data_IF_536581010239
#
_entry.id   IF_536581010239
#
_cell.length_a   1.000
_cell.length_b   1.000
_cell.length_c   1.000
_cell.angle_alpha   90.00
_cell.angle_beta   90.00
_cell.angle_gamma   90.00
#
_symmetry.space_group_name_H-M   'P 1'
#
loop_
_entity.id
_entity.type
_entity.pdbx_description
1 polymer ?
#
# COMPACT_ATOMS: atom_id res chain seq x y z
N UNK A 1 0.21 9.56 16.76
CA UNK A 1 1.23 9.96 15.38
C UNK A 1 2.65 10.77 16.04
N UNK A 2 2.40 11.44 16.74
CA UNK A 2 3.32 12.33 17.17
C UNK A 2 4.68 11.06 17.84
N UNK A 3 3.80 10.34 19.06
CA UNK A 3 4.98 9.37 19.09
C UNK A 3 5.49 8.18 18.26
N UNK A 4 4.80 7.72 17.22
CA UNK A 4 5.40 6.65 16.16
C UNK A 4 6.49 7.94 15.49
N UNK A 5 6.30 8.84 14.96
CA UNK A 5 6.91 10.03 13.95
C UNK A 5 7.99 10.08 14.68
N UNK A 6 8.32 10.34 16.10
CA UNK A 6 9.46 10.65 17.16
C UNK A 6 10.40 9.35 16.92
N UNK A 7 9.46 8.01 17.35
CA UNK A 7 10.35 6.33 16.83
C UNK A 7 11.29 6.56 15.82
N UNK A 8 10.69 6.69 14.84
CA UNK A 8 11.20 6.62 13.32
C UNK A 8 12.57 7.49 13.09
N UNK A 9 11.90 9.07 13.71
CA UNK A 9 12.75 9.76 13.84
C UNK A 9 14.36 9.84 14.67
N UNK A 10 14.17 8.98 15.57
CA UNK A 10 15.67 9.22 16.15
C UNK A 10 15.59 7.18 16.06
N UNK A 11 15.89 6.48 14.95
CA UNK A 11 15.96 5.53 14.51
C UNK A 11 17.45 5.74 14.26
N UNK A 12 18.42 4.62 13.85
CA UNK A 12 19.56 4.75 13.14
C UNK A 12 19.22 5.42 11.71
N UNK A 13 19.40 5.86 10.79
CA UNK A 13 18.99 6.84 9.94
C UNK A 13 18.36 7.64 9.89
N UNK A 14 17.39 7.91 11.08
CA UNK A 14 16.45 8.50 11.26
C UNK A 14 16.53 10.05 11.05
N UNK A 15 15.45 11.17 10.51
CA UNK A 15 15.97 12.57 10.89
C UNK A 15 14.88 13.30 11.63
N UNK A 16 14.54 14.72 11.73
CA UNK A 16 13.94 15.54 12.32
C UNK A 16 13.50 16.14 11.14
N UNK A 17 12.57 16.59 10.89
CA UNK A 17 11.48 17.62 9.48
C UNK A 17 11.70 16.63 8.83
N UNK A 18 12.76 17.52 7.40
CA UNK A 18 12.90 16.93 5.82
C UNK A 18 14.27 17.09 5.79
N UNK A 19 14.71 15.67 5.28
CA UNK A 19 15.44 15.50 4.42
C UNK A 19 15.53 15.32 2.83
N UNK A 20 16.42 15.73 1.91
CA UNK A 20 16.70 15.73 0.73
C UNK A 20 17.00 14.24 0.45
N UNK A 21 15.69 13.67 -0.76
CA UNK A 21 16.28 12.51 -1.05
C UNK A 21 16.11 12.55 -3.06
N UNK A 22 16.76 11.46 -3.73
CA UNK A 22 16.76 11.96 -5.07
C UNK A 22 15.43 10.91 -5.55
N UNK A 23 15.35 11.11 -6.93
CA UNK A 23 14.66 10.17 -7.58
C UNK A 23 14.91 8.86 -7.86
N UNK A 24 15.23 7.91 -7.51
CA UNK A 24 16.09 7.01 -8.57
C UNK A 24 15.34 6.69 -9.35
N UNK A 25 14.24 5.97 -9.33
CA UNK A 25 13.23 5.28 -10.26
C UNK A 25 11.73 5.83 -10.05
N UNK A 26 11.71 5.83 -11.43
CA UNK A 26 9.63 6.51 -11.70
C UNK A 26 9.20 5.15 -12.61
N UNK A 27 8.23 4.44 -12.00
CA UNK A 27 7.59 3.12 -12.92
C UNK A 27 6.48 3.51 -12.78
N UNK A 28 6.20 3.35 -14.59
CA UNK A 28 4.18 3.32 -14.41
C UNK A 28 4.02 1.79 -13.87
N UNK A 29 2.83 1.54 -13.18
CA UNK A 29 2.35 0.47 -12.80
C UNK A 29 1.00 0.25 -13.33
N UNK A 30 0.33 1.36 -13.28
CA UNK A 30 -1.05 0.78 -14.19
C UNK A 30 -1.01 2.24 -15.13
N UNK A 31 -2.25 2.51 -15.57
CA UNK A 31 -2.72 3.55 -16.30
C UNK A 31 -2.42 4.68 -15.13
N UNK A 32 -3.39 4.37 -14.20
CA UNK A 32 -2.92 5.67 -13.03
C UNK A 32 -2.46 5.95 -12.08
N UNK A 33 -1.35 4.67 -11.63
CA UNK A 33 -0.22 4.70 -10.48
C UNK A 33 0.79 4.72 -11.38
N UNK A 34 1.90 5.44 -10.65
CA UNK A 34 3.54 4.99 -11.05
C UNK A 34 4.42 5.28 -9.67
N UNK A 35 5.17 4.06 -9.49
CA UNK A 35 5.75 4.15 -8.09
C UNK A 35 6.95 4.77 -8.84
N UNK A 36 7.36 5.39 -7.05
CA UNK A 36 9.17 6.34 -7.64
C UNK A 36 9.63 5.61 -6.24
N UNK A 37 10.67 5.79 -6.36
CA UNK A 37 11.97 5.08 -5.52
C UNK A 37 13.07 6.27 -5.15
N UNK A 38 13.11 6.40 -3.97
CA UNK A 38 14.10 7.72 -3.30
C UNK A 38 15.25 6.97 -2.53
N UNK A 39 16.71 8.00 -2.51
CA UNK A 39 17.85 7.57 -1.64
C UNK A 39 18.31 8.63 -1.56
N UNK A 40 18.91 8.56 0.25
CA UNK A 40 19.46 10.04 0.63
C UNK A 40 20.22 10.53 -0.50
N UNK A 41 19.93 12.14 -0.65
CA UNK A 41 20.97 12.77 -1.39
C UNK A 41 22.40 12.52 -0.73
N UNK A 42 22.45 12.68 0.43
CA UNK A 42 23.79 12.60 1.06
C UNK A 42 24.64 10.73 1.16
N UNK A 43 23.65 10.15 0.62
CA UNK A 43 24.08 8.55 0.60
C UNK A 43 24.48 8.03 2.00
N UNK A 44 23.83 7.83 2.66
CA UNK A 44 23.81 7.93 4.36
C UNK A 44 22.78 6.93 4.31
N UNK A 45 22.33 6.00 5.85
CA UNK A 45 21.50 4.99 6.34
C UNK A 45 20.03 5.58 6.03
N UNK A 46 18.82 4.93 5.65
CA UNK A 46 17.91 5.55 6.17
C UNK A 46 16.94 4.41 7.31
N UNK A 47 16.16 5.45 7.98
CA UNK A 47 15.17 4.88 9.28
C UNK A 47 14.28 3.85 8.65
N UNK A 48 14.66 2.70 8.93
CA UNK A 48 13.94 1.60 8.60
C UNK A 48 12.36 1.89 9.35
N UNK A 49 11.09 1.07 8.92
CA UNK A 49 9.87 1.20 9.45
C UNK A 49 9.09 0.62 9.17
N UNK A 50 8.24 0.43 10.12
CA UNK A 50 7.01 -1.14 9.72
C UNK A 50 6.08 -0.97 8.76
N UNK A 51 5.81 -1.99 8.22
CA UNK A 51 5.06 -2.27 7.04
C UNK A 51 3.24 -1.77 7.28
N UNK A 52 3.45 -0.94 6.74
CA UNK A 52 1.81 0.14 6.71
C UNK A 52 2.25 1.38 6.80
N UNK A 53 3.34 1.97 7.70
CA UNK A 53 3.60 3.52 7.85
C UNK A 53 3.88 4.00 6.30
N UNK A 54 3.78 5.14 6.09
CA UNK A 54 3.75 6.34 5.51
C UNK A 54 5.05 7.33 5.16
N UNK A 55 5.22 7.53 4.01
CA UNK A 55 6.47 9.11 3.75
C UNK A 55 5.64 10.12 3.66
N UNK A 56 5.85 11.70 4.45
CA UNK A 56 5.52 12.78 3.72
C UNK A 56 6.37 13.18 3.05
N UNK A 57 5.70 13.37 1.49
CA UNK A 57 6.48 14.28 0.62
C UNK A 57 6.34 15.62 0.57
N UNK A 58 6.76 16.73 0.16
CA UNK A 58 6.97 17.80 0.58
C UNK A 58 8.18 18.65 -0.64
N UNK A 59 6.48 19.42 -1.36
CA UNK A 59 6.88 19.83 -2.45
C UNK A 59 6.91 21.46 -2.19
N UNK A 60 7.65 22.05 -3.36
CA UNK A 60 7.31 23.45 -3.68
C UNK A 60 8.49 23.54 -4.78
N UNK A 61 7.51 22.99 -6.34
CA UNK A 61 8.26 22.76 -7.72
C UNK A 61 7.99 24.34 -8.45
N UNK A 62 8.33 24.85 -9.18
CA UNK A 62 8.03 25.89 -9.54
C UNK A 62 7.09 26.22 -10.38
N UNK A 63 5.93 27.03 -10.08
CA UNK A 63 4.60 27.55 -10.48
C UNK A 63 3.25 27.18 -9.23
N UNK A 64 4.37 26.14 -8.43
CA UNK A 64 3.34 26.29 -6.68
C UNK A 64 3.37 27.26 -5.95
N UNK A 65 2.45 27.60 -6.03
CA UNK A 65 2.18 29.12 -4.47
C UNK A 65 2.43 29.27 -3.41
N UNK A 66 2.07 27.39 -3.04
CA UNK A 66 2.60 27.41 -1.63
C UNK A 66 3.24 25.94 -1.71
N UNK A 67 4.45 25.68 -0.41
CA UNK A 67 4.41 24.33 -0.30
C UNK A 67 3.18 23.18 0.10
N UNK A 68 3.59 22.17 -0.91
CA UNK A 68 2.08 21.36 -0.40
C UNK A 68 3.27 20.05 0.18
N UNK A 69 2.51 19.39 1.03
CA UNK A 69 2.65 17.76 1.41
C UNK A 69 1.77 17.16 1.50
N UNK A 70 1.82 15.69 1.02
CA UNK A 70 1.25 14.59 0.79
C UNK A 70 2.02 13.78 1.77
N UNK A 71 0.81 12.86 1.95
CA UNK A 71 1.68 11.46 2.78
C UNK A 71 1.37 9.65 1.61
N UNK A 72 2.29 9.12 1.31
CA UNK A 72 1.98 8.64 0.25
C UNK A 72 2.52 6.62 1.60
N UNK A 73 1.95 5.95 1.32
CA UNK A 73 2.56 4.92 2.10
C UNK A 73 3.56 4.11 1.34
N UNK A 74 4.51 3.41 2.04
CA UNK A 74 5.32 2.91 1.61
C UNK A 74 5.16 1.48 1.45
N UNK A 75 5.60 1.12 0.22
CA UNK A 75 4.78 -0.31 -0.86
C UNK A 75 5.89 -1.26 -0.80
N UNK A 76 7.22 -1.53 0.14
CA UNK A 76 7.90 -2.72 0.17
C UNK A 76 8.72 -3.19 1.50
N UNK A 77 9.49 -4.31 2.01
CA UNK A 77 9.80 -4.21 3.01
C UNK A 77 10.62 -3.33 3.45
N UNK A 78 11.47 -2.24 4.62
CA UNK A 78 12.66 -1.65 4.85
C UNK A 78 13.74 -2.37 4.10
N UNK A 79 14.47 -1.58 3.84
CA UNK A 79 16.27 -2.34 3.21
C UNK A 79 17.30 -1.00 3.75
N UNK A 80 17.33 0.03 4.59
CA UNK A 80 18.12 0.73 5.21
C UNK A 80 18.76 1.80 3.87
N UNK A 81 18.18 1.46 2.49
CA UNK A 81 18.78 2.17 1.63
C UNK A 81 17.94 3.29 0.99
N UNK A 82 16.69 2.86 0.73
CA UNK A 82 15.86 3.94 0.24
C UNK A 82 14.25 3.55 -0.02
N UNK A 83 13.24 4.54 -0.08
CA UNK A 83 12.03 4.32 0.02
C UNK A 83 11.11 4.02 -1.11
N UNK A 84 9.90 3.31 -1.19
CA UNK A 84 9.55 2.99 -2.80
C UNK A 84 7.73 3.72 -2.21
N UNK A 85 7.41 4.64 -2.87
CA UNK A 85 5.83 5.35 -2.68
C UNK A 85 5.24 4.85 -4.24
N UNK A 86 4.17 4.73 -4.24
CA UNK A 86 3.37 4.56 -5.54
C UNK A 86 1.65 5.73 -5.16
N UNK A 87 1.78 7.01 -6.08
CA UNK A 87 1.46 7.67 -6.72
C UNK A 87 0.22 7.38 -7.77
N UNK A 88 -1.40 7.61 -7.20
CA UNK A 88 -2.46 7.43 -7.84
C UNK A 88 -2.84 9.11 -8.45
N UNK A 89 -2.73 9.32 -9.60
CA UNK A 89 -2.74 10.74 -10.45
C UNK A 89 -4.18 10.87 -10.07
N UNK A 90 -4.49 11.81 -9.24
CA UNK A 90 -5.83 12.74 -8.51
C UNK A 90 -6.40 13.32 -9.62
N UNK A 91 -8.06 13.09 -10.33
CA UNK A 91 -8.33 14.31 -10.94
C UNK A 91 -7.87 16.04 -10.15
N UNK A 92 -7.53 16.84 -10.68
CA UNK A 92 -7.30 18.05 -10.25
C UNK A 92 -6.41 18.29 -9.20
N UNK A 93 -5.80 17.25 -8.39
CA UNK A 93 -4.42 16.68 -7.51
C UNK A 93 -3.37 17.08 -8.06
N UNK A 94 -2.76 18.18 -7.38
CA UNK A 94 -1.98 19.44 -7.85
C UNK A 94 -0.38 18.46 -7.39
N UNK A 95 -0.02 17.88 -6.97
CA UNK A 95 1.31 16.76 -6.85
C UNK A 95 1.27 15.62 -6.87
N UNK A 96 0.18 14.71 -7.15
CA UNK A 96 0.04 13.97 -7.84
C UNK A 96 0.33 13.69 -9.64
N UNK A 97 0.05 14.93 -9.89
CA UNK A 97 -0.19 15.57 -11.06
C UNK A 97 1.11 16.14 -11.56
N UNK A 98 1.94 16.65 -10.59
CA UNK A 98 3.22 16.87 -11.08
C UNK A 98 3.93 16.14 -10.72
N UNK A 99 3.98 15.14 -10.11
CA UNK A 99 4.74 14.03 -9.93
C UNK A 99 4.45 12.96 -11.02
N UNK A 100 3.49 12.95 -11.33
CA UNK A 100 3.12 11.80 -12.93
C UNK A 100 3.63 12.41 -14.07
N UNK A 101 3.36 13.81 -14.44
CA UNK A 101 4.10 14.32 -15.43
C UNK A 101 5.27 15.29 -15.51
N UNK A 102 5.74 15.77 -14.39
CA UNK A 102 7.09 16.58 -14.44
C UNK A 102 7.80 16.25 -13.63
N UNK A 103 8.20 15.55 -12.32
CA UNK A 103 8.93 14.70 -11.58
C UNK A 103 10.01 13.74 -12.57
N UNK A 104 11.16 13.81 -12.11
CA UNK A 104 12.03 13.19 -13.07
C UNK A 104 12.82 12.05 -12.50
N UNK A 105 13.47 11.21 -12.84
CA UNK A 105 14.42 10.75 -12.03
C UNK A 105 15.96 11.70 -12.12
N UNK A 106 16.51 11.44 -10.87
CA UNK A 106 17.60 12.46 -10.36
C UNK A 106 16.92 13.86 -10.24
N UNK A 107 15.73 14.20 -9.62
CA UNK A 107 15.25 14.89 -9.21
C UNK A 107 15.17 15.19 -7.95
N UNK A 108 15.42 16.21 -6.77
CA UNK A 108 15.30 15.89 -5.30
C UNK A 108 14.21 16.30 -4.83
N UNK A 109 13.69 15.98 -3.91
CA UNK A 109 12.69 15.75 -3.11
C UNK A 109 12.74 15.83 -1.76
N UNK A 110 11.99 16.37 -0.87
CA UNK A 110 12.08 16.47 0.60
C UNK A 110 11.60 15.51 0.97
N UNK A 111 11.53 14.94 2.29
CA UNK A 111 10.71 13.52 2.68
C UNK A 111 10.96 13.75 4.23
N UNK A 112 9.82 13.53 4.95
CA UNK A 112 9.80 13.48 6.66
C UNK A 112 10.14 11.97 6.87
N UNK A 113 10.32 11.88 8.26
CA UNK A 113 10.55 10.39 8.57
C UNK A 113 9.26 9.75 8.61
N UNK A 114 9.62 8.06 8.17
CA UNK A 114 7.99 7.35 8.13
C UNK A 114 7.59 7.54 9.73
N UNK A 115 6.35 7.39 8.91
CA UNK A 115 5.54 7.31 10.70
C UNK A 115 3.90 7.00 9.95
N UNK A 116 3.02 6.72 11.00
CA UNK A 116 2.06 6.11 11.02
C UNK A 116 1.79 5.19 12.10
N UNK A 117 0.30 4.99 12.22
CA UNK A 117 -0.34 4.33 13.77
C UNK A 117 -0.97 2.92 13.04
N UNK A 118 -1.17 2.91 11.71
CA UNK A 118 -1.36 1.82 10.83
C UNK A 118 0.32 0.72 10.13
N UNK A 119 0.20 -0.22 10.57
CA UNK A 119 1.51 -1.43 10.55
C UNK A 119 1.07 -2.55 10.64
N UNK A 120 1.54 -3.41 10.38
CA UNK A 120 1.08 -5.11 10.05
C UNK A 120 2.13 -5.64 11.36
N UNK A 121 1.68 -6.31 12.59
CA UNK A 121 2.60 -6.57 13.73
C UNK A 121 1.69 -7.45 13.98
N UNK A 122 2.14 -8.67 13.24
CA UNK A 122 2.33 -10.49 13.31
C UNK A 122 3.10 -11.21 13.63
N UNK A 123 2.56 -12.25 14.50
CA UNK A 123 4.06 -13.40 14.59
C UNK A 123 3.62 -14.55 13.26
N UNK A 124 5.08 -15.13 13.18
CA UNK A 124 5.14 -15.58 12.25
C UNK A 124 4.23 -16.79 11.69
N UNK A 125 3.09 -17.40 12.68
CA UNK A 125 2.55 -18.37 12.61
C UNK A 125 0.31 -18.08 12.11
N UNK A 126 0.90 -16.22 12.71
CA UNK A 126 -0.48 -15.64 12.76
C UNK A 126 -1.06 -15.60 10.96
N UNK A 127 -2.35 -16.07 10.79
CA UNK A 127 -2.71 -16.16 9.70
C UNK A 127 -3.64 -14.39 8.97
N UNK A 128 -2.91 -14.42 8.09
CA UNK A 128 -3.13 -12.64 7.78
C UNK A 128 -4.52 -12.76 6.27
N UNK A 129 -5.29 -11.37 6.36
CA UNK A 129 -5.61 -11.38 5.05
C UNK A 129 -5.66 -9.98 4.63
N UNK A 130 -4.92 -9.76 3.50
CA UNK A 130 -4.59 -7.88 2.86
C UNK A 130 -6.07 -7.75 1.81
N UNK A 131 -6.55 -7.20 2.16
CA UNK A 131 -7.97 -6.57 1.58
C UNK A 131 -7.68 -5.14 1.18
N UNK A 132 -7.71 -4.96 -0.38
CA UNK A 132 -8.13 -3.42 -0.74
C UNK A 132 -8.12 -3.04 -1.99
N UNK A 133 -8.35 -2.26 -2.37
CA UNK A 133 -9.03 -1.62 -3.58
C UNK A 133 -8.50 -0.32 -4.02
N UNK A 134 -7.96 -0.31 -5.12
CA UNK A 134 -7.56 0.68 -6.18
C UNK A 134 -6.08 0.66 -5.83
N UNK A 135 -5.47 2.06 -5.37
CA UNK A 135 -4.38 2.28 -4.68
C UNK A 135 -4.29 2.15 -3.39
N UNK A 136 -5.74 1.34 -2.69
CA UNK A 136 -5.20 1.21 -1.24
C UNK A 136 -4.16 -0.12 -1.17
N UNK A 137 -3.89 -0.67 -2.00
CA UNK A 137 -3.00 -2.05 -1.74
C UNK A 137 -1.34 -0.72 -1.21
N UNK A 138 -1.45 -0.21 -1.59
CA UNK A 138 -0.13 0.22 -1.17
C UNK A 138 0.66 -0.11 0.18
N UNK A 139 0.14 -0.27 0.84
CA UNK A 139 0.04 -0.20 2.33
C UNK A 139 0.42 -1.77 2.59
N UNK A 140 -0.48 -2.69 1.91
CA UNK A 140 -0.49 -4.18 1.57
C UNK A 140 0.85 -4.33 0.98
N UNK A 141 0.88 -4.02 -0.03
CA UNK A 141 2.28 -4.78 -0.39
C UNK A 141 3.88 -4.49 0.18
N UNK A 142 3.85 -3.65 1.24
CA UNK A 142 4.76 -3.38 1.99
C UNK A 142 4.73 -4.57 2.96
N UNK A 143 2.95 -5.23 3.31
CA UNK A 143 2.90 -6.26 4.34
C UNK A 143 3.31 -7.68 3.37
N UNK A 144 2.69 -7.49 2.39
CA UNK A 144 3.01 -9.10 1.76
C UNK A 144 4.67 -8.85 1.52
N UNK A 145 5.13 -8.02 1.04
CA UNK A 145 6.57 -8.21 1.04
C UNK A 145 7.26 -8.66 2.26
N UNK A 146 7.22 -8.04 3.44
CA UNK A 146 7.25 -8.47 4.65
C UNK A 146 7.46 -10.29 5.11
N UNK A 147 5.76 -10.25 4.91
CA UNK A 147 5.73 -11.84 5.32
C UNK A 147 6.61 -12.91 4.08
N UNK A 148 6.47 -12.38 2.79
CA UNK A 148 7.15 -13.42 1.92
C UNK A 148 8.65 -13.35 2.24
N UNK A 149 9.42 -12.09 2.47
CA UNK A 149 10.48 -12.47 3.12
C UNK A 149 11.02 -12.95 4.39
N UNK A 150 10.15 -12.52 5.31
CA UNK A 150 9.96 -13.37 6.49
C UNK A 150 9.56 -14.69 6.49
N UNK A 151 9.27 -15.33 5.34
CA UNK A 151 9.25 -16.69 5.35
C UNK A 151 7.72 -17.43 6.42
N UNK A 152 7.05 -16.56 6.27
CA UNK A 152 5.67 -16.41 7.38
C UNK A 152 5.35 -17.98 6.54
N UNK A 153 4.74 -18.63 8.05
CA UNK A 153 4.13 -20.07 7.73
C UNK A 153 2.64 -20.38 7.04
N UNK A 154 2.04 -19.12 8.24
CA UNK A 154 0.30 -19.09 8.21
C UNK A 154 -0.43 -18.73 7.11
N UNK A 155 -1.40 -19.09 6.68
CA UNK A 155 -2.39 -18.53 5.60
C UNK A 155 -2.53 -17.28 5.21
N UNK A 156 -1.72 -16.78 4.08
CA UNK A 156 -2.11 -15.51 3.85
C UNK A 156 -3.03 -15.25 2.57
N UNK A 157 -4.04 -14.09 2.51
CA UNK A 157 -5.27 -13.96 1.60
C UNK A 157 -4.60 -12.34 1.16
N UNK A 158 -4.73 -12.76 -0.69
CA UNK A 158 -4.89 -11.18 -1.11
C UNK A 158 -5.69 -11.08 -1.67
N UNK A 159 -6.58 -9.95 -1.24
CA UNK A 159 -8.17 -9.88 -2.06
C UNK A 159 -7.96 -8.49 -2.48
N UNK A 160 -7.89 -8.18 -4.09
CA UNK A 160 -7.96 -6.63 -4.18
C UNK A 160 -9.30 -6.80 -5.23
N UNK A 161 -9.34 -5.46 -5.12
CA UNK A 161 -10.56 -4.81 -6.46
C UNK A 161 -9.95 -3.88 -7.15
N UNK A 162 -10.24 -4.01 -8.00
CA UNK A 162 -9.73 -2.73 -9.22
C UNK A 162 -11.27 -2.45 -10.46
N UNK A 163 -11.10 -1.65 -11.15
CA UNK A 163 -11.63 -0.98 -11.81
C UNK A 163 -12.22 -2.18 -13.27
N UNK A 164 -10.80 -2.17 -13.63
CA UNK A 164 -10.49 -3.15 -14.67
C UNK A 164 -8.90 -3.16 -14.66
N UNK A 165 -8.44 -4.14 -15.49
CA UNK A 165 -7.06 -4.34 -16.11
C UNK A 165 -5.88 -3.19 -15.74
N UNK A 166 -6.83 -2.56 -16.94
CA UNK A 166 -5.65 -0.84 -16.80
C UNK A 166 -5.42 -0.37 -16.01
N UNK A 167 -6.13 -0.16 -14.69
CA UNK A 167 -5.72 0.62 -13.44
C UNK A 167 -5.23 -0.65 -12.53
N UNK A 168 -5.42 -2.02 -12.68
CA UNK A 168 -4.66 -2.54 -11.56
C UNK A 168 -2.73 -2.75 -11.61
N UNK A 169 -2.47 -2.31 -10.89
CA UNK A 169 -1.16 -1.82 -10.44
C UNK A 169 -0.58 -3.10 -9.93
N UNK A 170 0.48 -3.46 -10.06
CA UNK A 170 1.68 -4.65 -9.37
C UNK A 170 1.21 -5.68 -9.55
N UNK A 171 0.53 -6.57 -10.15
CA UNK A 171 -0.21 -8.13 -10.39
C UNK A 171 0.85 -8.72 -10.22
N UNK A 172 2.26 -8.69 -11.24
CA UNK A 172 3.51 -9.66 -11.17
C UNK A 172 4.01 -9.74 -10.38
N UNK A 173 3.98 -7.95 -9.05
CA UNK A 173 4.89 -8.22 -8.03
C UNK A 173 4.13 -8.99 -6.94
N UNK A 174 2.84 -9.08 -7.23
CA UNK A 174 2.10 -9.63 -5.86
C UNK A 174 2.03 -11.05 -6.47
N UNK A 175 2.55 -11.82 -7.35
CA UNK A 175 1.93 -13.14 -7.90
C UNK A 175 3.18 -13.38 -7.46
N UNK A 176 4.79 -12.76 -7.58
CA UNK A 176 6.31 -13.50 -7.61
C UNK A 176 6.11 -13.12 -5.83
N UNK A 177 5.60 -12.41 -5.13
CA UNK A 177 5.89 -12.73 -3.63
C UNK A 177 5.31 -13.84 -3.47
N UNK A 178 4.10 -13.80 -3.69
CA UNK A 178 2.58 -15.10 -3.25
C UNK A 178 3.34 -16.67 -3.78
N UNK A 179 4.01 -16.61 -4.66
CA UNK A 179 4.99 -17.70 -4.84
C UNK A 179 6.00 -18.23 -4.05
N UNK A 180 6.04 -17.30 -3.26
CA UNK A 180 7.67 -17.38 -2.11
C UNK A 180 6.78 -18.10 -0.62
N UNK A 181 5.52 -17.86 -0.65
CA UNK A 181 4.82 -18.19 0.57
C UNK A 181 4.23 -19.55 0.34
N UNK A 182 4.34 -20.30 1.52
CA UNK A 182 3.86 -21.44 1.24
C UNK A 182 1.73 -21.85 1.37
N UNK A 183 1.70 -20.96 1.89
CA UNK A 183 0.56 -21.44 1.87
C UNK A 183 -0.48 -19.48 1.95
N UNK A 184 -0.53 -19.59 0.23
CA UNK A 184 -1.32 -18.20 -0.26
C UNK A 184 -2.15 -18.36 -1.20
N UNK A 185 -3.52 -17.45 -1.14
CA UNK A 185 -4.50 -17.41 -1.72
C UNK A 185 -4.81 -16.17 -2.27
N UNK A 186 -5.39 -15.99 -3.49
CA UNK A 186 -5.31 -14.51 -4.08
C UNK A 186 -6.49 -14.38 -4.69
N UNK A 187 -7.26 -13.49 -4.58
CA UNK A 187 -8.91 -13.09 -5.39
C UNK A 187 -8.30 -11.51 -5.86
N UNK A 188 -8.73 -11.34 -7.19
CA UNK A 188 -8.78 -10.34 -7.69
C UNK A 188 -10.16 -10.04 -8.18
N UNK A 189 -11.04 -8.96 -7.92
CA UNK A 189 -12.14 -8.63 -9.07
C UNK A 189 -12.18 -7.23 -9.51
N UNK A 190 -12.67 -7.68 -11.00
CA UNK A 190 -12.90 -6.46 -11.84
C UNK A 190 -14.25 -5.99 -11.76
N UNK A 191 -14.65 -4.80 -11.15
CA UNK A 191 -15.83 -4.07 -11.15
C UNK A 191 -16.30 -4.09 -12.86
N UNK A 192 -15.46 -3.66 -13.76
CA UNK A 192 -16.16 -3.41 -15.36
C UNK A 192 -14.80 -3.58 -15.94
N UNK A 193 -14.67 -4.96 -15.80
CA UNK A 193 -13.34 -6.15 -16.74
C UNK A 193 -13.58 -5.30 -18.57
N UNK A 194 -12.20 -5.35 -19.10
CA UNK A 194 -12.59 -5.36 -20.47
C UNK A 194 -13.01 -6.17 -21.38
N UNK A 195 -12.66 -6.39 -22.66
CA UNK A 195 -13.01 -7.22 -23.43
C UNK A 195 -11.42 -8.17 -23.28
N UNK A 196 -10.56 -7.64 -23.52
CA UNK A 196 -9.08 -8.21 -23.19
C UNK A 196 -8.88 -8.53 -22.00
N UNK A 197 -9.34 -7.96 -20.83
CA UNK A 197 -9.05 -8.70 -19.68
C UNK A 197 -10.14 -10.21 -19.38
N UNK A 198 -11.24 -10.17 -20.38
CA UNK A 198 -12.01 -11.30 -19.96
C UNK A 198 -11.42 -12.27 -21.23
N UNK A 199 -10.76 -12.24 -22.18
CA UNK A 199 -9.83 -13.08 -22.94
C UNK A 199 -9.24 -13.35 -22.25
N UNK A 200 -8.24 -12.46 -21.48
CA UNK A 200 -6.82 -12.80 -21.19
C UNK A 200 -7.15 -13.72 -19.69
N UNK A 201 -7.88 -13.49 -18.84
CA UNK A 201 -8.30 -14.19 -17.59
C UNK A 201 -7.37 -13.51 -16.61
N UNK A 202 -7.51 -12.46 -16.52
CA UNK A 202 -6.59 -12.09 -15.51
C UNK A 202 -7.06 -11.46 -14.29
N UNK A 203 -7.93 -11.71 -13.84
CA UNK A 203 -9.14 -11.65 -13.02
C UNK A 203 -10.18 -12.73 -12.55
N UNK A 204 -10.25 -12.56 -11.31
CA UNK A 204 -10.87 -13.98 -10.62
C UNK A 204 -12.68 -13.76 -11.03
N UNK A 205 -13.41 -12.78 -10.43
CA UNK A 205 -14.64 -12.44 -10.51
C UNK A 205 -14.90 -11.00 -10.97
N UNK A 206 -15.64 -10.87 -11.68
CA UNK A 206 -16.22 -9.83 -12.33
C UNK A 206 -17.63 -8.98 -11.00
N UNK A 207 -17.74 -7.92 -10.73
CA UNK A 207 -18.21 -7.20 -9.85
C UNK A 207 -17.84 -6.46 -8.67
N UNK A 208 -18.45 -6.29 -7.43
CA UNK A 208 -18.02 -5.95 -6.19
C UNK A 208 -17.34 -7.43 -5.69
N UNK A 209 -16.58 -7.10 -4.75
CA UNK A 209 -15.82 -8.09 -3.71
C UNK A 209 -16.44 -8.78 -2.94
N UNK A 210 -16.88 -10.09 -3.18
CA UNK A 210 -18.04 -10.71 -2.51
C UNK A 210 -16.96 -11.95 -1.42
N UNK A 211 -16.72 -11.66 -0.34
CA UNK A 211 -16.54 -12.64 0.38
C UNK A 211 -16.80 -13.52 1.36
N UNK A 212 -17.70 -13.63 0.74
CA UNK A 212 -18.82 -14.59 1.25
C UNK A 212 -18.35 -16.21 0.56
N UNK A 213 -17.94 -15.66 -0.80
CA UNK A 213 -17.52 -16.83 -1.78
C UNK A 213 -15.84 -17.41 -0.63
N UNK A 214 -15.46 -16.79 0.00
CA UNK A 214 -13.95 -17.15 0.56
C UNK A 214 -14.50 -17.65 1.67
N UNK A 215 -15.03 -17.91 2.50
CA UNK A 215 -15.64 -18.12 4.22
C UNK A 215 -13.91 -18.91 4.64
N UNK A 216 -14.28 -20.00 3.74
CA UNK A 216 -13.45 -21.04 4.48
C UNK A 216 -12.02 -20.48 4.35
N UNK A 217 -10.99 -19.72 3.30
CA UNK A 217 -9.87 -18.80 3.39
C UNK A 217 -9.99 -18.25 4.90
N UNK A 218 -11.19 -17.56 5.09
CA UNK A 218 -10.87 -16.54 5.97
C UNK A 218 -11.42 -16.99 7.80
N UNK A 219 -11.91 -18.28 7.44
CA UNK A 219 -12.03 -18.67 8.97
C UNK A 219 -11.72 -18.79 10.05
N UNK A 220 -10.23 -19.01 10.06
CA UNK A 220 -9.32 -19.34 11.25
C UNK A 220 -9.47 -18.09 12.44
N UNK A 221 -10.12 -18.62 13.52
CA UNK A 221 -10.46 -16.89 14.54
C UNK A 221 -9.45 -16.59 15.04
N UNK A 222 -7.93 -17.02 14.45
CA UNK A 222 -6.48 -15.69 14.45
C UNK A 222 -6.10 -14.93 13.82
N UNK A 223 -6.65 -15.11 12.56
CA UNK A 223 -6.86 -13.98 11.36
C UNK A 223 -6.67 -12.83 11.79
N UNK A 224 -5.89 -11.82 11.29
CA UNK A 224 -5.86 -10.85 11.42
C UNK A 224 -5.98 -10.23 10.21
N UNK A 225 -7.05 -8.99 9.91
CA UNK A 225 -7.49 -8.87 8.36
C UNK A 225 -6.66 -7.00 8.50
N UNK A 226 -6.11 -6.70 7.22
CA UNK A 226 -5.70 -5.33 7.12
C UNK A 226 -6.50 -5.00 5.79
N UNK A 227 -7.16 -3.47 5.61
CA UNK A 227 -8.08 -3.10 4.80
C UNK A 227 -7.57 -1.15 4.41
N UNK A 228 -7.69 -1.36 3.32
CA UNK A 228 -7.52 -0.19 2.60
C UNK A 228 -7.78 0.27 1.48
N UNK A 229 -8.77 1.60 1.14
CA UNK A 229 -8.86 2.08 -0.07
C UNK A 229 -9.89 2.95 -0.15
N UNK A 230 -10.67 3.31 -0.62
CA UNK A 230 -11.90 4.01 -0.29
C UNK A 230 -13.11 3.78 0.55
N UNK A 231 -13.70 4.81 1.79
CA UNK A 231 -14.39 4.60 2.80
C UNK A 231 -15.56 3.63 2.57
N UNK A 232 -16.49 3.83 1.32
CA UNK A 232 -17.47 2.74 1.06
C UNK A 232 -16.70 1.71 0.75
N UNK A 233 -16.14 1.39 0.33
CA UNK A 233 -15.15 0.11 0.03
C UNK A 233 -15.09 -0.18 1.27
N UNK A 234 -14.64 0.00 2.37
CA UNK A 234 -14.14 -0.49 3.72
C UNK A 234 -15.03 -0.75 4.01
N UNK A 235 -16.21 0.23 4.87
CA UNK A 235 -17.24 -0.06 5.22
C UNK A 235 -17.59 -1.21 4.64
N UNK A 236 -17.96 -1.77 3.24
CA UNK A 236 -18.40 -2.86 2.52
C UNK A 236 -17.97 -3.91 3.08
N UNK A 237 -16.26 -4.19 3.01
CA UNK A 237 -15.62 -5.21 3.53
C UNK A 237 -15.58 -5.35 4.62
N UNK A 238 -15.92 -4.56 5.64
CA UNK A 238 -16.15 -4.58 6.94
C UNK A 238 -16.98 -5.26 7.73
N UNK A 239 -18.32 -4.89 7.19
CA UNK A 239 -19.02 -5.71 7.08
C UNK A 239 -19.67 -7.01 6.76
N UNK A 240 -19.09 -7.28 5.35
CA UNK A 240 -18.95 -8.77 5.29
C UNK A 240 -17.96 -9.38 6.50
N UNK A 241 -17.32 -8.89 6.61
CA UNK A 241 -16.54 -9.90 7.73
C UNK A 241 -16.64 -10.15 9.16
N UNK A 242 -17.65 -8.78 9.53
CA UNK A 242 -18.18 -9.30 10.73
C UNK A 242 -19.81 -10.20 10.73
N UNK A 243 -20.22 -9.90 9.47
CA UNK A 243 -21.26 -11.19 9.08
C UNK A 243 -21.29 -12.22 8.55
N UNK A 244 -19.69 -12.45 8.88
CA UNK A 244 -18.94 -14.09 8.41
C UNK A 244 -18.21 -14.36 9.50
N UNK A 245 -18.60 -13.52 10.93
CA UNK A 245 -18.19 -14.30 11.96
C UNK A 245 -16.88 -13.56 12.36
N UNK A 246 -16.21 -12.57 11.57
CA UNK A 246 -15.03 -12.17 11.75
C UNK A 246 -14.97 -11.22 14.02
N UNK A 247 -14.40 -11.43 14.06
CA UNK A 247 -14.18 -10.18 15.45
C UNK A 247 -13.62 -8.97 15.19
N UNK A 248 -14.62 -7.80 15.46
CA UNK A 248 -13.75 -6.28 14.97
C UNK A 248 -12.28 -6.15 15.73
N UNK A 249 -12.09 -6.72 16.44
CA UNK A 249 -10.58 -6.41 17.18
C UNK A 249 -9.58 -7.26 16.33
N UNK A 250 -9.71 -7.90 15.25
CA UNK A 250 -8.96 -8.53 14.33
C UNK A 250 -8.95 -7.65 12.74
N UNK A 251 -9.66 -6.48 12.93
CA UNK A 251 -10.01 -6.16 11.34
C UNK A 251 -9.25 -4.28 11.74
N UNK A 252 -8.28 -4.19 10.90
CA UNK A 252 -7.59 -2.93 10.97
C UNK A 252 -7.55 -2.55 10.10
N UNK A 253 -7.89 -1.22 9.67
CA UNK A 253 -7.74 -0.28 8.21
C UNK A 253 -7.09 0.99 8.20
N UNK A 254 -6.67 1.42 7.15
CA UNK A 254 -6.18 3.08 7.07
C UNK A 254 -7.32 3.74 5.61
N UNK A 255 -7.73 4.56 6.64
CA UNK A 255 -8.37 5.87 5.84
C UNK A 255 -7.12 6.81 4.69
N UNK A 256 -7.71 6.84 3.47
CA UNK A 256 -6.66 8.02 2.53
C UNK A 256 -7.23 8.93 2.71
N UNK A 257 -6.81 10.22 2.98
CA UNK A 257 -7.87 11.35 3.13
C UNK A 257 -8.25 12.00 4.50
N UNK A 258 -9.20 12.81 4.71
CA UNK A 258 -9.17 13.87 5.97
C UNK A 258 -11.01 13.11 6.69
N UNK A 259 -11.00 12.01 6.23
CA UNK A 259 -12.07 11.16 6.47
C UNK A 259 -11.70 10.19 7.47
N UNK A 260 -11.81 9.93 9.20
CA UNK A 260 -11.66 8.48 9.69
C UNK A 260 -12.69 8.63 9.97
N UNK A 261 -13.77 7.85 9.17
CA UNK A 261 -15.01 6.99 9.82
C UNK A 261 -15.00 6.01 9.55
N UNK A 262 -15.31 4.69 10.14
CA UNK A 262 -15.92 3.64 9.65
C UNK A 262 -16.87 3.11 10.93
#
# INVERSE_FOLDING_TARGET
EAEIYHENASKDGGWEGTRPFRIVAKTPRSALITSFEFEPVDGGTVAEYRPGQYLGVWLKPEGFAHQEIRQYSLTRKPDGKGYRIAVKREDGGQVSNWLHHHASVGDVVRLAAPAGDFFMNVAADTPVSLISAGVGQTPMLAMLDTLAKGQHTAQVNWFHAAENGDVHAFADEVSELGRTLPRFTAHTWYREPTEADRAQHVFDSEGLMDLSKLEVAISDPAMQFYLCGPVGFMQFAAKQLVSLGVNNENIHYECFGPHKVL
#
